data_IF_358822405202
#
_entry.id   IF_358822405202
#
_cell.length_a   1.000
_cell.length_b   1.000
_cell.length_c   1.000
_cell.angle_alpha   90.00
_cell.angle_beta   90.00
_cell.angle_gamma   90.00
#
_symmetry.space_group_name_H-M   'P 1'
#
loop_
_entity.id
_entity.type
_entity.pdbx_description
1 polymer ?
#
# COMPACT_ATOMS: atom_id res chain seq x y z
N UNK A 1 -7.00 -18.17 48.39
CA UNK A 1 -7.48 -18.85 47.08
C UNK A 1 -7.32 -17.29 46.40
N UNK A 2 -6.87 -16.79 45.74
CA UNK A 2 -6.85 -15.96 44.78
C UNK A 2 -7.03 -16.06 43.65
N UNK A 3 -8.22 -15.19 43.35
CA UNK A 3 -8.99 -15.33 42.00
C UNK A 3 -8.04 -14.47 40.90
N UNK A 4 -7.35 -15.26 40.15
CA UNK A 4 -6.68 -14.58 38.84
C UNK A 4 -7.72 -13.83 38.27
N UNK A 5 -7.77 -12.58 38.22
CA UNK A 5 -8.53 -11.84 36.87
C UNK A 5 -7.78 -11.49 36.22
N UNK A 6 -8.71 -12.23 34.87
CA UNK A 6 -8.21 -12.80 33.29
C UNK A 6 -8.67 -11.53 32.10
N UNK A 7 -8.96 -10.09 32.76
CA UNK A 7 -9.30 -9.59 32.14
C UNK A 7 -8.03 -8.37 31.70
N UNK A 8 -7.34 -9.11 32.17
CA UNK A 8 -5.72 -8.04 31.93
C UNK A 8 -4.74 -8.64 30.67
N UNK A 9 -4.99 -9.68 29.83
CA UNK A 9 -4.11 -10.03 28.94
C UNK A 9 -4.27 -9.08 27.79
N UNK A 10 -4.80 -7.97 27.23
CA UNK A 10 -5.62 -7.91 26.07
C UNK A 10 -3.88 -7.01 25.36
N UNK A 11 -2.84 -8.15 25.21
CA UNK A 11 -2.33 -7.73 24.25
C UNK A 11 -2.59 -7.27 23.24
N UNK A 12 -2.28 -6.20 22.69
CA UNK A 12 -2.14 -5.04 21.98
C UNK A 12 -2.35 -5.57 20.65
N UNK A 13 -3.15 -6.04 19.28
CA UNK A 13 -2.83 -6.46 18.51
C UNK A 13 -1.84 -6.09 17.27
N UNK A 14 -0.58 -7.17 16.94
CA UNK A 14 0.23 -6.87 15.99
C UNK A 14 -0.51 -5.88 15.00
N UNK A 15 -0.21 -5.33 14.26
CA UNK A 15 -0.56 -4.58 12.67
C UNK A 15 -0.66 -6.08 11.70
N UNK A 16 -2.34 -6.32 11.46
CA UNK A 16 -2.07 -7.14 10.75
C UNK A 16 -3.83 -7.54 10.99
N UNK A 17 -4.89 -7.87 10.26
CA UNK A 17 -6.36 -8.06 10.36
C UNK A 17 -6.25 -9.29 11.53
N UNK A 18 -7.42 -8.97 12.19
CA UNK A 18 -7.86 -10.50 13.05
C UNK A 18 -8.10 -11.38 12.56
N UNK A 19 -7.87 -12.57 12.14
CA UNK A 19 -8.31 -13.55 11.75
C UNK A 19 -10.02 -13.93 11.74
N UNK A 20 -11.39 -14.12 11.42
CA UNK A 20 -12.44 -14.15 11.73
C UNK A 20 -12.49 -15.52 12.66
N UNK A 21 -13.24 -15.60 13.71
CA UNK A 21 -13.10 -16.98 14.16
C UNK A 21 -13.40 -18.64 13.52
N UNK A 22 -13.74 -18.37 12.61
CA UNK A 22 -13.61 -19.56 11.11
C UNK A 22 -12.37 -20.13 11.04
N UNK A 23 -11.84 -19.42 10.80
CA UNK A 23 -10.55 -18.99 9.87
C UNK A 23 -9.17 -19.21 10.89
N UNK A 24 -9.69 -19.26 12.15
CA UNK A 24 -8.62 -19.48 12.93
C UNK A 24 -7.84 -21.17 13.38
N UNK A 25 -6.94 -21.35 12.93
CA UNK A 25 -6.30 -22.44 13.35
C UNK A 25 -5.82 -22.99 14.47
N UNK A 26 -7.09 -23.26 15.27
CA UNK A 26 -7.03 -24.31 16.49
C UNK A 26 -6.47 -25.94 16.76
N UNK A 27 -6.72 -26.36 16.13
CA UNK A 27 -6.30 -27.64 15.79
C UNK A 27 -5.26 -28.27 15.61
N UNK A 28 -4.41 -29.06 16.24
CA UNK A 28 -2.81 -29.56 16.06
C UNK A 28 -2.92 -30.79 15.94
N UNK A 29 -2.00 -31.25 14.89
CA UNK A 29 -1.48 -32.36 14.05
C UNK A 29 -0.49 -32.67 14.62
N UNK A 30 0.20 -34.09 15.35
CA UNK A 30 1.12 -34.13 15.72
C UNK A 30 1.52 -35.60 14.69
N UNK A 31 2.70 -35.34 14.25
CA UNK A 31 2.90 -36.45 13.09
C UNK A 31 4.46 -37.00 13.21
N UNK A 32 4.66 -38.14 14.08
CA UNK A 32 6.49 -38.96 13.52
C UNK A 32 6.85 -39.01 12.41
N UNK A 33 7.95 -38.52 12.15
CA UNK A 33 8.71 -38.72 10.88
C UNK A 33 10.14 -39.77 11.86
N UNK A 34 10.80 -40.15 10.41
CA UNK A 34 12.04 -40.46 10.59
C UNK A 34 13.34 -39.39 10.05
N UNK A 35 14.33 -39.63 10.54
CA UNK A 35 15.58 -38.68 10.43
C UNK A 35 15.76 -38.27 8.36
N UNK A 36 15.59 -39.11 7.60
CA UNK A 36 15.56 -39.50 5.95
C UNK A 36 14.28 -38.32 5.97
N UNK A 37 13.37 -38.83 6.42
CA UNK A 37 11.94 -37.88 5.38
C UNK A 37 11.68 -36.33 6.50
N UNK A 38 12.50 -36.16 7.92
CA UNK A 38 12.71 -34.90 8.41
C UNK A 38 13.97 -33.96 7.39
N UNK A 39 14.78 -34.48 7.18
CA UNK A 39 15.74 -33.37 5.85
C UNK A 39 15.30 -33.87 4.86
N UNK A 40 14.74 -34.45 4.29
CA UNK A 40 13.46 -34.26 3.02
C UNK A 40 12.75 -33.31 3.08
N UNK A 41 12.25 -32.80 4.28
CA UNK A 41 10.88 -32.04 4.48
C UNK A 41 11.88 -30.63 4.57
N UNK A 42 12.76 -30.50 5.51
CA UNK A 42 13.98 -29.44 5.20
C UNK A 42 14.36 -28.89 4.77
N UNK A 43 14.67 -29.89 3.52
CA UNK A 43 15.44 -29.26 2.08
C UNK A 43 13.82 -29.05 1.19
N UNK A 44 13.05 -29.29 1.19
CA UNK A 44 11.78 -29.42 0.24
C UNK A 44 10.68 -27.60 1.14
N UNK A 45 11.21 -27.37 2.08
CA UNK A 45 10.34 -26.29 2.88
C UNK A 45 10.72 -25.13 2.32
N UNK A 46 12.15 -24.84 2.20
CA UNK A 46 12.63 -23.39 1.24
C UNK A 46 12.86 -22.53 2.81
N UNK A 47 11.82 -21.35 2.73
CA UNK A 47 12.05 -20.60 3.63
C UNK A 47 10.93 -20.51 4.78
N UNK A 48 9.90 -21.15 4.42
CA UNK A 48 8.37 -21.75 5.79
C UNK A 48 9.04 -22.51 6.31
N UNK A 49 8.34 -22.20 8.21
CA UNK A 49 7.98 -23.29 8.84
C UNK A 49 7.85 -24.37 8.61
N UNK A 50 8.19 -25.90 8.75
CA UNK A 50 7.98 -26.90 8.54
C UNK A 50 6.47 -27.49 8.63
N UNK A 51 5.68 -26.58 9.80
CA UNK A 51 4.12 -26.93 10.22
C UNK A 51 3.45 -25.89 9.06
N UNK A 52 3.86 -25.35 8.88
CA UNK A 52 3.28 -24.00 7.56
C UNK A 52 3.57 -25.25 6.12
N UNK A 53 4.81 -25.04 5.69
CA UNK A 53 4.93 -26.05 4.56
C UNK A 53 3.73 -27.21 4.42
N UNK A 54 4.42 -28.23 5.47
CA UNK A 54 3.28 -29.07 5.31
C UNK A 54 1.60 -29.22 5.33
N UNK A 55 1.32 -27.86 5.70
CA UNK A 55 -0.09 -27.63 5.82
C UNK A 55 -0.25 -27.13 4.10
N UNK A 56 0.99 -26.34 3.47
CA UNK A 56 0.52 -25.84 2.14
C UNK A 56 0.74 -26.56 1.24
N UNK A 57 1.79 -27.82 1.77
CA UNK A 57 1.57 -29.08 0.45
C UNK A 57 0.40 -29.72 0.34
N UNK A 58 -0.22 -30.31 2.05
CA UNK A 58 -1.43 -31.11 2.11
C UNK A 58 -2.53 -30.45 1.40
N UNK A 59 -2.97 -29.40 1.38
CA UNK A 59 -4.22 -28.21 1.25
C UNK A 59 -4.02 -27.63 -0.43
N UNK A 60 -2.47 -28.26 -1.48
CA UNK A 60 -2.45 -27.69 -1.99
C UNK A 60 -2.26 -26.39 -2.25
N UNK A 61 -2.37 -25.37 -1.10
CA UNK A 61 -1.99 -24.00 -1.35
C UNK A 61 -0.81 -23.22 -1.80
N UNK A 62 -0.67 -23.74 -3.26
CA UNK A 62 0.52 -23.32 -3.96
C UNK A 62 1.00 -21.77 -4.01
N UNK A 63 -0.36 -21.29 -3.70
CA UNK A 63 0.27 -19.29 -3.73
C UNK A 63 -0.43 -18.82 -2.24
N UNK A 64 -1.09 -19.60 -1.58
CA UNK A 64 -1.53 -18.40 -0.67
C UNK A 64 -0.27 -17.85 0.05
N UNK A 65 0.24 -17.20 0.08
CA UNK A 65 1.22 -15.83 0.56
C UNK A 65 2.97 -17.12 0.62
N UNK A 66 3.35 -16.43 -0.46
CA UNK A 66 4.67 -15.39 -0.43
C UNK A 66 4.54 -14.70 1.00
N UNK A 67 5.64 -14.74 2.30
CA UNK A 67 5.80 -13.45 2.55
C UNK A 67 5.79 -12.39 1.55
N UNK A 68 4.98 -11.63 1.63
CA UNK A 68 5.00 -10.28 0.83
C UNK A 68 6.43 -9.39 0.79
N UNK A 69 7.41 -10.58 0.24
CA UNK A 69 8.36 -9.42 -0.63
C UNK A 69 7.59 -9.13 -1.80
N UNK A 70 7.10 -8.10 -1.12
CA UNK A 70 5.88 -7.02 -2.13
C UNK A 70 7.71 -6.64 -3.22
N UNK A 71 7.65 -7.53 -4.33
CA UNK A 71 8.37 -7.32 -5.42
C UNK A 71 7.55 -6.17 -6.07
N UNK A 72 7.50 -5.08 -5.54
CA UNK A 72 7.37 -4.08 -6.22
C UNK A 72 7.63 -3.61 -7.67
N UNK A 73 7.01 -4.12 -8.53
CA UNK A 73 7.43 -4.14 -10.03
C UNK A 73 8.21 -3.27 -10.44
N UNK A 74 9.40 -2.87 -11.17
CA UNK A 74 10.15 -2.47 -11.32
C UNK A 74 9.89 -0.47 -11.74
N UNK A 75 8.82 -1.05 -12.61
CA UNK A 75 7.99 0.36 -13.02
C UNK A 75 7.14 0.98 -12.27
N UNK A 76 6.41 0.61 -11.21
CA UNK A 76 5.43 1.23 -10.15
C UNK A 76 6.73 1.78 -9.45
N UNK A 77 8.02 1.13 -9.09
CA UNK A 77 9.13 2.05 -8.28
C UNK A 77 9.70 3.37 -8.94
N UNK A 78 9.87 3.34 -10.43
CA UNK A 78 9.92 4.75 -11.00
C UNK A 78 8.71 5.51 -11.09
N UNK A 79 7.65 4.74 -11.01
CA UNK A 79 6.17 5.81 -11.04
C UNK A 79 6.09 6.56 -10.02
N UNK A 80 6.25 5.98 -8.99
CA UNK A 80 6.24 6.54 -7.44
C UNK A 80 7.64 7.29 -7.00
N UNK A 81 8.60 7.33 -7.64
CA UNK A 81 9.52 8.03 -7.13
C UNK A 81 9.32 9.24 -7.88
N UNK A 82 9.07 9.45 -9.47
CA UNK A 82 9.05 10.34 -9.84
C UNK A 82 7.70 10.84 -9.32
N UNK A 83 6.32 10.48 -9.02
CA UNK A 83 5.26 10.94 -8.30
C UNK A 83 5.70 11.78 -7.00
N UNK A 84 6.84 11.14 -5.95
CA UNK A 84 6.91 11.67 -4.88
C UNK A 84 7.70 12.78 -5.04
N UNK A 85 8.38 13.01 -5.64
CA UNK A 85 9.08 14.37 -6.15
C UNK A 85 8.12 15.44 -6.26
N UNK A 86 6.93 15.63 -7.75
CA UNK A 86 6.14 16.12 -7.93
C UNK A 86 5.26 16.44 -6.53
N UNK A 87 4.64 15.65 -5.95
CA UNK A 87 4.06 15.58 -4.31
C UNK A 87 4.98 16.67 -3.81
N UNK A 88 6.43 16.09 -3.07
CA UNK A 88 7.24 17.18 -2.52
C UNK A 88 7.21 18.68 -2.95
N UNK A 89 7.29 18.83 -4.24
CA UNK A 89 7.19 20.42 -4.65
C UNK A 89 5.84 20.97 -4.96
N UNK A 90 5.10 20.16 -4.55
CA UNK A 90 3.47 20.52 -4.36
C UNK A 90 3.55 20.66 -2.84
N UNK A 91 3.90 20.35 -2.05
CA UNK A 91 3.95 20.92 -0.81
C UNK A 91 4.83 21.30 -0.03
N UNK A 92 5.85 21.72 -1.03
CA UNK A 92 6.22 23.09 -0.49
C UNK A 92 5.89 23.97 -1.38
N UNK A 93 5.09 24.34 -2.91
CA UNK A 93 4.39 25.20 -2.80
C UNK A 93 3.18 25.52 -2.08
N UNK A 94 2.62 24.50 -1.69
CA UNK A 94 1.20 24.76 -0.66
C UNK A 94 1.65 25.55 1.00
N UNK A 95 3.43 25.09 1.31
CA UNK A 95 3.39 25.28 2.21
C UNK A 95 3.95 26.60 2.21
N UNK A 96 4.89 27.12 1.61
CA UNK A 96 4.98 28.66 0.95
C UNK A 96 3.55 29.18 0.64
N UNK A 97 2.74 29.21 0.26
CA UNK A 97 1.30 29.85 -0.30
C UNK A 97 0.46 29.88 1.46
N UNK A 98 0.54 28.67 2.16
CA UNK A 98 0.11 28.48 3.68
C UNK A 98 0.86 30.17 4.56
N UNK A 99 2.34 30.00 4.45
CA UNK A 99 3.29 30.73 5.30
C UNK A 99 2.78 32.21 4.93
N UNK A 100 3.17 32.70 3.55
CA UNK A 100 2.84 33.76 3.05
C UNK A 100 1.13 34.21 3.22
N UNK A 101 0.45 33.66 4.02
CA UNK A 101 -0.89 34.20 4.13
C UNK A 101 -2.07 34.53 3.25
N UNK A 102 -1.28 33.85 2.16
CA UNK A 102 -2.69 33.38 1.07
C UNK A 102 -3.89 32.80 1.76
N UNK A 103 -4.81 33.07 1.67
CA UNK A 103 -5.86 32.19 2.28
C UNK A 103 -6.78 31.73 0.62
N UNK A 104 -7.14 30.32 1.59
CA UNK A 104 -7.64 29.43 0.48
C UNK A 104 -8.68 29.72 -0.33
N UNK A 105 -9.08 31.27 -0.26
CA UNK A 105 -9.70 32.07 -0.73
C UNK A 105 -9.32 32.69 -2.68
N UNK A 106 -7.86 32.37 -2.42
CA UNK A 106 -7.37 33.10 -3.56
C UNK A 106 -7.33 31.61 -4.64
N UNK A 107 -7.56 30.13 -4.35
CA UNK A 107 -7.07 29.06 -5.07
C UNK A 107 -8.01 29.14 -6.20
N UNK A 108 -9.52 29.44 -6.41
CA UNK A 108 -10.30 29.56 -7.42
C UNK A 108 -9.92 30.73 -8.37
N UNK A 109 -8.83 31.53 -8.03
CA UNK A 109 -8.67 32.48 -8.89
C UNK A 109 -6.99 32.54 -9.72
N UNK A 110 -6.38 31.51 -9.16
CA UNK A 110 -5.24 30.83 -9.36
C UNK A 110 -5.76 29.55 -10.35
N UNK A 111 -6.61 28.99 -10.32
CA UNK A 111 -6.67 28.13 -11.11
C UNK A 111 -6.93 29.30 -12.44
N UNK A 112 -7.96 29.86 -12.71
CA UNK A 112 -8.70 30.68 -13.99
C UNK A 112 -7.51 31.40 -14.33
N UNK A 113 -6.38 31.49 -13.74
CA UNK A 113 -5.21 32.15 -14.26
C UNK A 113 -4.43 31.01 -14.51
N UNK A 114 -4.18 30.01 -14.19
CA UNK A 114 -3.36 28.94 -14.87
C UNK A 114 -4.17 28.11 -15.92
N UNK A 115 -5.63 28.44 -16.29
CA UNK A 115 -6.46 27.99 -17.65
C UNK A 115 -6.19 28.88 -18.39
N UNK A 116 -6.10 30.23 -18.21
CA UNK A 116 -6.33 31.30 -19.16
C UNK A 116 -4.59 31.28 -20.30
N UNK A 117 -3.56 30.43 -18.70
CA UNK A 117 -2.27 31.01 -19.45
C UNK A 117 -2.02 29.17 -20.56
N UNK A 118 -2.97 28.30 -20.13
CA UNK A 118 -2.53 27.02 -20.95
C UNK A 118 -2.92 27.14 -22.32
N UNK A 119 -4.48 28.45 -21.83
CA UNK A 119 -5.07 28.48 -23.27
C UNK A 119 -4.12 29.36 -24.33
N UNK A 120 -3.54 29.78 -23.40
CA UNK A 120 -2.30 30.89 -24.14
C UNK A 120 -1.49 29.90 -24.51
N UNK A 121 -0.99 29.23 -24.13
CA UNK A 121 0.18 28.56 -24.58
C UNK A 121 -0.56 27.56 -26.02
N UNK A 122 -1.89 26.98 -25.81
CA UNK A 122 -2.19 25.61 -26.56
C UNK A 122 -2.37 26.93 -27.94
N UNK A 123 -2.56 28.40 -28.12
CA UNK A 123 -2.69 28.95 -29.02
C UNK A 123 -4.87 29.00 -28.98
N UNK A 124 -5.20 28.98 -27.83
CA UNK A 124 -6.91 28.54 -28.15
C UNK A 124 -7.51 29.43 -27.56
N UNK A 125 -6.91 30.45 -27.78
CA UNK A 125 -8.16 31.84 -28.76
C UNK A 125 -7.92 33.07 -29.06
N UNK A 126 -8.09 33.75 -30.21
CA UNK A 126 -8.57 34.75 -30.58
C UNK A 126 -9.97 34.75 -30.44
N UNK A 127 -10.97 35.26 -29.89
CA UNK A 127 -12.39 36.02 -30.32
C UNK A 127 -12.28 37.06 -31.19
N UNK A 128 -11.19 37.60 -31.08
CA UNK A 128 -10.96 38.83 -32.39
C UNK A 128 -11.03 38.74 -33.53
N UNK A 129 -11.20 37.75 -34.56
CA UNK A 129 -11.23 37.43 -35.42
C UNK A 129 -12.67 37.26 -36.41
N UNK A 130 -13.83 37.50 -35.18
CA UNK A 130 -15.46 37.30 -35.72
C UNK A 130 -16.13 38.74 -36.05
N UNK A 131 -15.01 40.02 -36.06
CA UNK A 131 -15.59 41.25 -36.26
C UNK A 131 -15.50 41.39 -38.10
N UNK A 132 -15.02 40.76 -38.75
CA UNK A 132 -14.45 40.90 -40.34
C UNK A 132 -14.84 39.97 -41.15
N UNK A 133 -16.34 39.29 -41.52
CA UNK A 133 -16.86 39.47 -42.63
C UNK A 133 -18.47 39.86 -42.79
N UNK A 134 -18.25 40.69 -43.84
CA UNK A 134 -19.34 41.66 -44.42
C UNK A 134 -20.63 40.70 -44.87
#
# INVERSE_FOLDING_TARGET
MMTIDQTKTSRRPRRGHVLAESDRRRHKVMTRVNDAELAEIDARRGLYDRGEFLRMSLFGMKQARPRPTIIIPALNQTAWLVLSRSASNLNQLSRHLNEAGLQVADLPQIIIMLTQYRDALIGARLPEDQDDES
#
